data_IF_456543457925
#
_entry.id   IF_456543457925
#
_cell.length_a   1.000
_cell.length_b   1.000
_cell.length_c   1.000
_cell.angle_alpha   90.00
_cell.angle_beta   90.00
_cell.angle_gamma   90.00
#
_symmetry.space_group_name_H-M   'P 1'
#
loop_
_entity.id
_entity.type
_entity.pdbx_description
1 polymer ?
#
# COMPACT_ATOMS: atom_id res chain seq x y z
N UNK A 1 -14.05 -14.27 -26.05
CA UNK A 1 -14.40 -13.23 -24.87
C UNK A 1 -13.22 -12.61 -25.68
N UNK A 2 -13.04 -11.16 -25.81
CA UNK A 2 -12.44 -9.71 -26.03
C UNK A 2 -11.54 -9.56 -24.58
N UNK A 3 -10.43 -10.65 -24.74
CA UNK A 3 -8.96 -10.03 -24.16
C UNK A 3 -9.00 -8.06 -23.68
N UNK A 4 -9.08 -8.56 -21.93
CA UNK A 4 -9.52 -6.83 -21.79
C UNK A 4 -7.98 -6.20 -21.94
N UNK A 5 -8.03 -5.74 -22.62
CA UNK A 5 -6.42 -4.37 -22.52
C UNK A 5 -5.97 -3.95 -21.80
N UNK A 6 -6.75 -3.31 -20.64
CA UNK A 6 -6.59 -2.14 -19.70
C UNK A 6 -6.67 -2.85 -18.37
N UNK A 7 -5.60 -2.43 -17.34
CA UNK A 7 -5.28 -3.24 -16.22
C UNK A 7 -5.15 -1.79 -15.08
N UNK A 8 -5.43 -1.93 -13.87
CA UNK A 8 -4.99 -1.03 -12.48
C UNK A 8 -4.74 -1.50 -11.73
N UNK A 9 -3.42 -1.34 -10.79
CA UNK A 9 -3.34 -1.86 -9.30
C UNK A 9 -4.05 -1.15 -8.40
N UNK A 10 -4.52 -2.40 -7.70
CA UNK A 10 -5.38 -1.93 -6.61
C UNK A 10 -5.08 -1.18 -6.00
N UNK A 11 -6.02 -0.08 -5.33
CA UNK A 11 -5.52 0.85 -4.31
C UNK A 11 -5.42 0.23 -3.18
N UNK A 12 -5.63 -0.62 -2.87
CA UNK A 12 -5.95 -1.33 -1.16
C UNK A 12 -4.24 -2.15 -1.28
N UNK A 13 -3.49 -2.48 -2.23
CA UNK A 13 -2.39 -2.78 -2.69
C UNK A 13 -0.59 -1.77 -2.47
N UNK A 14 -0.44 -1.71 -1.39
CA UNK A 14 0.62 -0.96 -1.11
C UNK A 14 2.48 -1.44 -1.84
N UNK A 15 3.28 -0.81 -2.51
CA UNK A 15 4.33 -1.30 -2.82
C UNK A 15 5.51 -0.37 -2.29
N UNK A 16 6.29 -1.62 -2.06
CA UNK A 16 7.76 -0.73 -1.66
C UNK A 16 8.80 -1.18 -2.62
N UNK A 17 9.79 -0.61 -2.75
CA UNK A 17 11.32 -1.17 -3.63
C UNK A 17 12.02 -2.11 -2.76
N UNK A 18 12.51 -2.82 -3.25
CA UNK A 18 13.44 -3.81 -2.38
C UNK A 18 15.19 -2.75 -3.24
N UNK A 19 16.62 -2.63 -2.25
CA UNK A 19 17.18 -1.84 -2.50
C UNK A 19 18.39 -2.51 -3.46
N UNK A 20 18.24 -3.50 -3.76
CA UNK A 20 18.84 -4.53 -4.95
C UNK A 20 17.77 -4.24 -6.38
N UNK A 21 17.07 -4.70 -6.61
CA UNK A 21 16.37 -4.92 -7.65
C UNK A 21 14.55 -5.34 -6.99
N UNK A 22 13.68 -4.81 -8.06
CA UNK A 22 12.46 -5.04 -7.33
C UNK A 22 12.05 -4.47 -6.73
N UNK A 23 10.62 -5.37 -6.46
CA UNK A 23 9.64 -4.73 -5.40
C UNK A 23 8.87 -5.78 -4.40
N UNK A 24 8.63 -5.27 -3.34
CA UNK A 24 7.38 -6.16 -2.50
C UNK A 24 5.94 -5.14 -2.64
N UNK A 25 4.82 -6.03 -3.01
CA UNK A 25 3.29 -5.68 -3.14
C UNK A 25 2.79 -6.51 -1.71
N UNK A 26 2.23 -5.50 -1.10
CA UNK A 26 1.39 -6.06 -0.05
C UNK A 26 -0.28 -5.59 0.27
N UNK A 27 -0.60 -6.62 0.13
CA UNK A 27 -2.38 -6.22 0.00
C UNK A 27 -2.69 -6.04 1.32
N UNK A 28 -3.52 -5.40 2.25
CA UNK A 28 -3.79 -4.65 3.52
C UNK A 28 -4.80 -5.50 3.76
N UNK A 29 -5.86 -5.23 3.01
CA UNK A 29 -7.27 -6.48 3.51
C UNK A 29 -7.21 -7.87 3.51
N UNK A 30 -5.90 -8.39 3.17
CA UNK A 30 -5.30 -10.12 3.09
C UNK A 30 -4.39 -10.47 3.76
N UNK A 31 -3.98 -9.36 4.12
CA UNK A 31 -2.10 -9.50 4.82
C UNK A 31 -1.42 -10.73 3.70
N UNK A 32 -1.71 -10.70 2.40
CA UNK A 32 -0.87 -11.29 1.13
C UNK A 32 0.27 -10.37 0.93
N UNK A 33 1.36 -11.36 0.68
CA UNK A 33 2.70 -10.71 0.22
C UNK A 33 3.22 -11.01 -1.37
N UNK A 34 3.74 -10.33 -2.48
CA UNK A 34 4.13 -10.49 -3.49
C UNK A 34 5.52 -10.32 -3.81
N UNK A 35 6.66 -10.98 -3.88
CA UNK A 35 7.96 -10.46 -4.32
C UNK A 35 7.95 -10.10 -6.32
N UNK A 36 8.23 -9.25 -6.43
CA UNK A 36 8.55 -8.69 -8.25
C UNK A 36 9.95 -8.43 -8.28
N UNK A 37 10.26 -9.41 -8.97
CA UNK A 37 11.53 -8.84 -10.15
C UNK A 37 11.52 -7.52 -10.86
N UNK A 38 12.40 -7.27 -11.10
CA UNK A 38 12.79 -5.76 -12.20
C UNK A 38 11.16 -5.60 -13.76
N UNK A 39 11.37 -7.01 -14.06
CA UNK A 39 10.61 -7.13 -15.23
C UNK A 39 9.04 -7.34 -14.61
N UNK A 40 8.87 -7.80 -13.75
CA UNK A 40 7.41 -7.68 -13.17
C UNK A 40 7.16 -6.04 -12.25
N UNK A 41 7.79 -5.74 -11.50
CA UNK A 41 8.30 -4.33 -11.22
C UNK A 41 7.81 -2.94 -12.70
N UNK A 42 8.40 -3.46 -13.49
CA UNK A 42 8.56 -2.95 -14.74
C UNK A 42 6.87 -2.46 -15.39
N UNK A 43 6.46 -4.05 -15.34
CA UNK A 43 5.03 -4.09 -15.85
C UNK A 43 4.06 -3.66 -14.85
N UNK A 44 4.36 -3.78 -13.56
CA UNK A 44 3.13 -3.07 -12.51
C UNK A 44 3.39 -1.71 -12.75
N UNK A 45 4.01 -0.87 -12.57
CA UNK A 45 4.25 0.91 -12.69
C UNK A 45 3.51 1.18 -14.04
N UNK A 46 3.29 0.33 -14.91
CA UNK A 46 2.06 0.62 -16.49
C UNK A 46 1.23 0.28 -15.65
N UNK A 47 0.62 -0.38 -14.69
CA UNK A 47 -0.72 -0.55 -14.39
C UNK A 47 -1.60 0.15 -13.66
N UNK A 48 -1.99 1.35 -14.39
CA UNK A 48 -2.42 3.08 -14.58
C UNK A 48 -3.98 2.94 -15.00
N UNK A 49 -4.44 1.65 -15.75
CA UNK A 49 -5.37 1.80 -16.45
C UNK A 49 -5.58 2.31 -18.02
N UNK A 50 -4.14 2.75 -18.19
CA UNK A 50 -4.61 3.63 -19.58
C UNK A 50 -3.60 3.38 -20.60
N UNK A 51 -2.81 2.13 -19.70
CA UNK A 51 -1.68 1.89 -21.03
C UNK A 51 -2.54 0.37 -21.34
N UNK A 52 -2.20 0.11 -23.06
CA UNK A 52 -2.40 -1.17 -22.93
C UNK A 52 -1.54 -2.39 -23.32
N UNK A 53 -2.51 -3.65 -22.87
CA UNK A 53 -0.75 -4.73 -23.10
C UNK A 53 0.23 -4.32 -24.41
N UNK A 54 0.00 -4.33 -25.23
CA UNK A 54 0.40 -3.97 -26.49
C UNK A 54 1.78 -2.94 -26.45
N UNK A 55 1.45 -1.85 -25.39
CA UNK A 55 1.92 -0.04 -25.27
C UNK A 55 3.01 -0.86 -24.09
N UNK A 56 2.56 -2.00 -23.24
CA UNK A 56 3.50 -2.69 -22.46
C UNK A 56 4.56 -3.23 -23.06
N UNK A 57 4.24 -4.07 -23.88
CA UNK A 57 5.12 -4.77 -24.77
C UNK A 57 6.26 -4.43 -25.79
N UNK A 58 5.82 -3.67 -26.41
CA UNK A 58 7.06 -2.62 -26.84
C UNK A 58 7.38 -1.59 -25.97
N UNK A 59 6.96 -1.25 -25.32
CA UNK A 59 7.91 -0.32 -23.54
C UNK A 59 8.92 -1.31 -23.22
N UNK A 60 8.38 -2.61 -23.20
CA UNK A 60 9.39 -3.51 -22.69
C UNK A 60 10.14 -4.05 -23.22
N UNK A 61 10.29 -4.60 -24.60
CA UNK A 61 11.00 -4.81 -25.70
C UNK A 61 11.97 -3.92 -26.37
N UNK A 62 11.76 -2.69 -26.07
CA UNK A 62 12.89 -1.08 -26.05
C UNK A 62 13.64 -1.40 -24.73
N UNK A 63 13.28 -1.77 -23.76
CA UNK A 63 14.17 -1.91 -22.38
C UNK A 63 15.12 -3.05 -22.28
N UNK A 64 14.54 -4.30 -22.91
CA UNK A 64 15.37 -5.63 -22.77
C UNK A 64 15.52 -6.41 -24.59
N UNK A 65 16.77 -6.21 -24.60
CA UNK A 65 17.12 -6.63 -26.00
C UNK A 65 16.45 -8.19 -26.25
N UNK A 66 16.17 -8.34 -27.30
CA UNK A 66 16.10 -9.91 -27.98
C UNK A 66 15.71 -11.18 -27.26
N UNK A 67 14.07 -10.28 -26.85
CA UNK A 67 12.87 -11.43 -27.17
C UNK A 67 11.67 -10.58 -27.67
N UNK A 68 11.36 -12.34 -28.51
CA UNK A 68 10.33 -11.61 -29.72
C UNK A 68 8.65 -11.25 -28.85
N UNK A 69 8.13 -10.31 -29.55
CA UNK A 69 7.04 -9.12 -28.81
C UNK A 69 5.97 -10.22 -28.72
N UNK A 70 5.88 -10.89 -29.19
CA UNK A 70 4.73 -12.09 -28.97
C UNK A 70 4.97 -13.31 -27.27
N UNK A 71 6.47 -13.55 -27.29
CA UNK A 71 6.56 -13.99 -25.85
C UNK A 71 6.47 -13.27 -24.77
N UNK A 72 6.60 -11.81 -24.67
CA UNK A 72 6.97 -10.56 -23.95
C UNK A 72 5.05 -10.73 -23.59
N UNK A 73 4.02 -10.17 -24.81
CA UNK A 73 2.77 -10.17 -24.32
C UNK A 73 2.00 -11.27 -23.77
N UNK A 74 2.43 -12.81 -24.24
CA UNK A 74 2.04 -13.95 -23.41
C UNK A 74 2.59 -14.03 -21.69
N UNK A 75 4.17 -13.49 -21.31
CA UNK A 75 4.49 -13.03 -19.88
C UNK A 75 3.82 -12.18 -19.34
N UNK A 76 3.05 -10.73 -19.78
CA UNK A 76 2.89 -9.89 -19.74
C UNK A 76 1.26 -10.66 -19.04
N UNK A 77 0.98 -11.39 -20.12
CA UNK A 77 -0.59 -11.79 -20.04
C UNK A 77 -0.68 -12.66 -18.95
N UNK A 78 -0.10 -13.79 -18.37
CA UNK A 78 0.44 -14.55 -17.11
C UNK A 78 0.41 -13.67 -16.14
N UNK A 79 1.24 -12.77 -16.22
CA UNK A 79 1.54 -11.54 -14.71
C UNK A 79 0.22 -11.43 -14.17
N UNK A 80 -0.50 -10.52 -15.05
CA UNK A 80 -1.80 -9.88 -15.09
C UNK A 80 -2.29 -11.18 -14.41
N UNK A 81 -2.87 -11.86 -15.73
CA UNK A 81 -3.98 -13.27 -14.81
C UNK A 81 -3.95 -13.98 -13.65
N UNK A 82 -2.66 -13.95 -12.78
CA UNK A 82 -2.44 -14.25 -11.85
C UNK A 82 -2.70 -12.85 -10.90
N UNK A 83 -2.06 -11.93 -11.04
CA UNK A 83 -2.29 -10.61 -9.79
C UNK A 83 -3.48 -10.40 -9.99
N UNK A 84 -4.48 -10.62 -10.86
CA UNK A 84 -6.04 -10.15 -10.95
C UNK A 84 -6.70 -11.59 -9.90
N UNK A 85 -6.41 -12.86 -10.48
CA UNK A 85 -7.03 -13.62 -9.11
C UNK A 85 -6.27 -13.78 -7.67
N UNK A 86 -5.32 -13.00 -7.54
CA UNK A 86 -4.64 -12.84 -6.41
C UNK A 86 -5.01 -11.39 -5.46
N UNK A 87 -5.88 -10.72 -6.76
CA UNK A 87 -7.18 -9.37 -6.13
C UNK A 87 -5.95 -7.87 -5.83
N UNK A 88 -4.60 -8.32 -6.46
CA UNK A 88 -3.26 -7.16 -6.66
C UNK A 88 -4.00 -6.55 -7.99
N UNK A 89 -4.40 -6.74 -9.15
CA UNK A 89 -4.62 -5.87 -10.47
C UNK A 89 -6.60 -6.20 -10.19
N UNK A 90 -6.92 -4.64 -10.82
CA UNK A 90 -8.24 -4.75 -10.89
C UNK A 90 -8.39 -4.61 -12.23
N UNK A 91 -9.54 -5.00 -12.81
CA UNK A 91 -9.76 -5.15 -14.49
C UNK A 91 -10.45 -3.47 -14.35
N UNK A 92 -10.74 -2.69 -15.82
CA UNK A 92 -11.06 -1.82 -16.05
C UNK A 92 -12.63 -1.61 -15.65
N UNK A 93 -13.32 -2.44 -15.62
CA UNK A 93 -15.12 -2.43 -15.28
C UNK A 93 -15.07 -2.31 -13.57
N UNK A 94 -14.04 -2.82 -13.12
CA UNK A 94 -14.04 -2.27 -11.53
C UNK A 94 -13.33 -1.11 -10.92
N UNK A 95 -13.12 -0.28 -12.02
CA UNK A 95 -12.64 1.30 -11.52
C UNK A 95 -13.63 2.04 -10.92
N UNK A 96 -13.48 2.69 -9.43
CA UNK A 96 -14.14 3.65 -9.20
C UNK A 96 -12.93 4.92 -9.33
N UNK A 97 -13.66 6.02 -10.27
CA UNK A 97 -12.47 7.32 -10.79
C UNK A 97 -11.46 7.35 -9.77
N UNK A 98 -10.05 7.71 -10.28
CA UNK A 98 -8.61 7.89 -9.78
C UNK A 98 -8.54 7.10 -8.72
N UNK A 99 -7.44 6.44 -9.05
CA UNK A 99 -6.19 6.29 -8.50
C UNK A 99 -5.11 7.15 -8.07
N UNK A 100 -4.62 7.52 -6.73
CA UNK A 100 -3.73 8.26 -6.68
C UNK A 100 -2.43 7.23 -7.40
N UNK A 101 -1.56 8.54 -8.28
CA UNK A 101 -0.95 8.15 -9.21
C UNK A 101 0.52 8.27 -8.28
N UNK A 102 1.07 7.23 -7.68
CA UNK A 102 2.00 7.50 -6.74
C UNK A 102 3.26 7.40 -7.97
N UNK A 103 3.82 8.43 -8.19
CA UNK A 103 5.16 9.06 -9.18
C UNK A 103 6.64 8.14 -8.72
N UNK A 104 6.83 8.12 -7.73
CA UNK A 104 7.65 7.29 -6.94
C UNK A 104 7.15 6.07 -5.51
N UNK A 105 7.99 5.07 -5.97
CA UNK A 105 7.31 3.94 -4.44
C UNK A 105 8.57 4.08 -3.56
N UNK A 106 8.48 4.34 -2.03
CA UNK A 106 9.29 4.31 -1.47
C UNK A 106 10.16 2.71 -1.09
N UNK A 107 11.49 2.61 -0.25
CA UNK A 107 12.16 1.53 -0.39
C UNK A 107 11.78 1.09 1.19
N UNK A 108 11.85 -0.43 0.85
CA UNK A 108 10.99 -0.99 2.15
C UNK A 108 11.74 -1.06 3.61
N UNK A 109 12.99 -0.08 3.77
CA UNK A 109 13.72 0.06 4.76
C UNK A 109 13.59 1.68 4.98
N UNK A 110 12.96 2.23 3.94
CA UNK A 110 12.70 4.19 4.37
C UNK A 110 11.29 3.97 5.93
N UNK A 111 10.70 3.14 6.22
CA UNK A 111 10.18 3.00 7.34
C UNK A 111 10.15 1.98 8.15
N UNK A 112 9.58 1.63 9.17
CA UNK A 112 9.19 0.55 10.39
C UNK A 112 8.36 -0.10 9.62
N UNK A 113 8.11 -1.69 9.53
CA UNK A 113 7.19 -2.26 9.22
C UNK A 113 5.58 -2.41 9.73
N UNK A 114 5.90 -2.19 11.53
CA UNK A 114 4.70 -1.50 11.75
C UNK A 114 4.66 -0.39 13.39
N UNK A 115 3.59 0.03 13.59
CA UNK A 115 3.88 1.30 14.48
C UNK A 115 2.59 1.13 15.71
N UNK A 116 3.23 1.15 16.79
CA UNK A 116 2.05 1.05 17.69
C UNK A 116 2.03 3.05 18.30
N UNK A 117 0.45 3.23 17.80
CA UNK A 117 0.29 4.99 17.91
C UNK A 117 -0.50 5.11 19.36
N UNK A 118 0.21 5.78 20.28
CA UNK A 118 -0.74 5.75 21.45
C UNK A 118 -1.40 7.25 21.27
N UNK A 119 -2.78 7.11 20.89
CA UNK A 119 -3.36 8.45 20.16
C UNK A 119 -4.25 9.45 21.32
N UNK A 120 -4.39 8.32 22.40
CA UNK A 120 -4.65 9.34 23.76
C UNK A 120 -3.97 9.18 24.99
N UNK A 121 -3.69 9.68 25.96
CA UNK A 121 -3.30 9.31 27.16
C UNK A 121 -4.65 9.12 28.00
N UNK A 122 -5.64 9.28 27.77
CA UNK A 122 -6.83 9.43 28.98
C UNK A 122 -7.22 7.68 28.63
N UNK A 123 -7.56 7.27 30.17
CA UNK A 123 -8.24 5.99 30.14
C UNK A 123 -8.88 5.96 31.39
N UNK A 124 -10.01 5.34 31.26
CA UNK A 124 -10.98 5.21 32.36
C UNK A 124 -10.82 4.56 33.71
N UNK A 125 -9.53 3.87 33.58
CA UNK A 125 -9.03 2.68 34.47
C UNK A 125 -7.87 3.25 34.86
N UNK A 126 -7.37 2.65 35.75
CA UNK A 126 -6.08 2.98 36.66
C UNK A 126 -5.12 1.63 37.19
N UNK A 127 -5.11 0.81 36.20
CA UNK A 127 -4.39 -0.30 36.47
C UNK A 127 -3.12 -0.02 37.05
N UNK A 128 -2.56 -0.86 38.13
CA UNK A 128 -1.52 -1.32 39.51
C UNK A 128 0.07 -1.72 38.28
N UNK A 129 -0.76 -2.28 37.16
CA UNK A 129 0.47 -2.86 36.36
C UNK A 129 0.62 -2.11 34.97
N UNK A 130 -0.01 -0.77 34.65
CA UNK A 130 -0.17 0.07 33.72
C UNK A 130 1.88 0.73 33.68
N UNK A 131 2.29 0.03 32.53
CA UNK A 131 3.93 0.37 32.58
C UNK A 131 3.75 1.69 31.26
N UNK A 132 2.35 2.29 31.51
CA UNK A 132 2.27 3.28 30.49
C UNK A 132 2.05 4.89 31.10
N UNK A 133 1.41 4.93 32.32
CA UNK A 133 0.22 5.11 33.82
C UNK A 133 0.94 6.96 33.47
N UNK A 134 2.37 6.84 33.64
CA UNK A 134 3.33 8.40 34.03
C UNK A 134 3.17 9.27 32.54
N UNK A 135 3.70 8.27 31.34
CA UNK A 135 3.46 9.15 30.18
C UNK A 135 2.19 9.17 30.12
N UNK A 136 1.24 9.02 30.24
CA UNK A 136 -0.19 9.43 30.08
C UNK A 136 -0.47 10.53 30.49
N UNK A 137 -0.47 10.51 31.64
CA UNK A 137 -0.81 12.23 32.61
C UNK A 137 0.68 13.20 32.11
N UNK A 138 1.85 12.80 31.52
CA UNK A 138 2.55 13.90 31.35
C UNK A 138 3.32 14.65 29.73
N UNK A 139 2.00 14.28 29.40
CA UNK A 139 2.08 14.57 28.54
C UNK A 139 0.75 14.64 27.48
N UNK A 140 0.40 15.82 26.76
CA UNK A 140 -0.67 16.18 26.10
C UNK A 140 -0.88 15.44 24.72
N UNK A 141 -2.18 15.13 24.58
CA UNK A 141 -2.78 14.75 23.34
C UNK A 141 -2.14 15.17 22.02
N UNK A 142 -1.68 14.62 20.69
CA UNK A 142 -2.06 15.50 19.49
C UNK A 142 -3.25 15.52 19.23
N UNK A 143 -3.87 16.85 18.91
CA UNK A 143 -5.55 17.20 18.22
C UNK A 143 -5.55 16.73 17.16
N UNK A 144 -7.15 16.54 16.82
CA UNK A 144 -7.61 15.54 15.74
C UNK A 144 -6.69 15.81 14.15
N UNK A 145 -6.47 16.91 13.98
CA UNK A 145 -6.24 17.30 12.76
C UNK A 145 -4.73 17.04 12.38
N UNK A 146 -3.58 17.11 13.52
CA UNK A 146 -2.61 16.81 13.91
C UNK A 146 -2.21 15.09 13.47
N UNK A 147 -2.98 14.56 14.14
CA UNK A 147 -3.06 12.95 14.06
C UNK A 147 -3.24 12.59 12.51
N UNK A 148 -4.40 13.12 11.63
CA UNK A 148 -5.14 13.23 10.33
C UNK A 148 -3.91 13.48 9.79
N UNK A 149 -3.05 14.26 9.67
CA UNK A 149 -1.92 14.94 8.52
C UNK A 149 -0.86 13.54 8.93
N UNK A 150 -0.66 13.49 10.09
CA UNK A 150 0.46 12.26 10.54
C UNK A 150 0.24 10.99 9.89
N UNK A 151 -1.43 10.02 9.80
CA UNK A 151 -2.09 9.40 9.37
C UNK A 151 -1.83 9.40 7.47
N UNK A 152 -2.16 10.49 6.85
CA UNK A 152 -2.00 10.62 5.63
C UNK A 152 -0.34 10.32 5.35
N UNK A 153 0.69 11.05 5.84
CA UNK A 153 2.27 10.57 5.76
C UNK A 153 2.81 9.43 5.78
N UNK A 154 2.28 8.76 7.32
CA UNK A 154 2.01 7.22 6.83
C UNK A 154 1.61 6.68 5.98
N UNK A 155 0.97 7.25 5.11
CA UNK A 155 0.15 6.36 4.26
C UNK A 155 0.94 6.24 3.21
N UNK A 156 2.13 7.01 3.06
CA UNK A 156 2.77 7.31 1.82
C UNK A 156 4.36 6.31 2.05
N UNK A 157 4.24 5.82 3.45
CA UNK A 157 5.32 4.51 3.89
C UNK A 157 4.71 3.70 3.67
N UNK A 158 5.73 2.61 3.28
CA UNK A 158 5.64 1.28 3.56
C UNK A 158 5.24 0.66 4.85
N UNK A 159 4.51 1.05 5.44
CA UNK A 159 4.42 0.60 6.87
C UNK A 159 2.69 -0.18 6.41
N UNK A 160 3.40 -1.57 7.17
CA UNK A 160 2.17 -2.62 6.83
C UNK A 160 1.26 -2.46 8.20
N UNK A 161 1.56 -2.51 9.20
CA UNK A 161 0.45 -2.75 10.36
C UNK A 161 0.72 -1.41 11.36
N UNK A 162 -0.83 -0.94 11.92
CA UNK A 162 -0.89 0.11 12.67
C UNK A 162 -1.38 -0.46 13.70
N UNK A 163 -0.90 -0.46 14.95
CA UNK A 163 -2.12 -0.54 16.30
C UNK A 163 -2.50 0.63 16.82
N UNK A 164 -3.83 1.01 16.76
CA UNK A 164 -4.09 2.05 18.06
C UNK A 164 -3.68 1.59 19.37
N UNK A 165 -3.37 2.87 19.91
CA UNK A 165 -3.27 2.49 21.86
C UNK A 165 -3.09 3.73 22.66
N UNK A 166 -2.59 2.91 23.68
CA UNK A 166 -2.22 4.85 24.53
C UNK A 166 -2.90 4.26 25.79
N UNK A 167 -3.63 4.97 26.16
CA UNK A 167 -4.21 4.62 27.60
C UNK A 167 -5.60 3.81 27.00
N UNK A 168 -7.07 4.42 27.14
CA UNK A 168 -8.28 3.61 26.70
C UNK A 168 -8.72 4.47 25.16
N UNK A 169 -8.02 3.99 23.82
CA UNK A 169 -8.88 4.18 22.23
C UNK A 169 -10.10 4.59 22.46
N UNK A 170 -10.76 4.15 23.02
CA UNK A 170 -12.66 4.43 23.08
C UNK A 170 -12.82 5.57 23.97
N UNK A 171 -11.74 6.24 24.70
CA UNK A 171 -12.22 7.73 25.32
C UNK A 171 -11.95 8.75 24.64
N UNK A 172 -10.91 8.16 23.40
CA UNK A 172 -10.58 9.72 22.62
C UNK A 172 -11.67 10.09 21.62
N UNK A 173 -11.74 11.40 21.75
CA UNK A 173 -12.69 12.52 20.82
C UNK A 173 -12.57 11.95 19.82
N UNK A 174 -13.45 12.20 18.82
CA UNK A 174 -13.35 12.37 17.38
C UNK A 174 -12.21 10.37 16.87
N UNK A 175 -12.34 9.44 17.82
CA UNK A 175 -11.58 8.09 17.16
C UNK A 175 -11.96 7.23 15.89
N UNK A 176 -13.30 7.71 15.66
CA UNK A 176 -13.89 7.03 14.08
C UNK A 176 -13.28 7.84 12.90
N UNK A 177 -12.75 9.21 13.39
CA UNK A 177 -12.34 10.10 12.15
C UNK A 177 -10.87 9.52 12.01
N UNK A 178 -10.15 9.14 13.26
CA UNK A 178 -8.83 8.78 12.80
C UNK A 178 -8.56 7.09 12.17
N UNK A 179 -9.41 6.55 12.28
CA UNK A 179 -9.79 4.97 12.07
C UNK A 179 -10.36 4.91 10.51
N UNK A 180 -11.26 5.57 10.09
CA UNK A 180 -11.52 6.07 8.65
C UNK A 180 -10.52 6.60 7.62
N UNK A 181 -9.64 7.24 8.72
CA UNK A 181 -8.23 7.75 7.40
C UNK A 181 -7.08 6.89 7.53
N UNK A 182 -6.98 5.69 8.25
CA UNK A 182 -6.02 4.46 8.23
C UNK A 182 -6.85 3.85 6.90
#
# INVERSE_FOLDING_TARGET
MAQRDFYQRNPAVKTALLPEEGAVLYHADTNQKKLLNDTALFIWKRLNGQTSINNIAIELSNHYDSVPINEIVNDISNFIENALKDGYVLSQRDISSKAKEWEEYPYINDSPESMDLAITGKCNLKCKHCFYADEMVARDDLNTEEWLSFIEELGRLPVKTITLTGGEVFTRSHLWELVDAI
#
